data_IF_013909775082
#
_entry.id   IF_013909775082
#
_cell.length_a   1.000
_cell.length_b   1.000
_cell.length_c   1.000
_cell.angle_alpha   90.00
_cell.angle_beta   90.00
_cell.angle_gamma   90.00
#
_symmetry.space_group_name_H-M   'P 1'
#
loop_
_entity.id
_entity.type
_entity.pdbx_description
1 polymer ?
#
# COMPACT_ATOMS: atom_id res chain seq x y z
N UNK A 1 -20.16 6.71 47.48
CA UNK A 1 -19.37 7.45 46.55
C UNK A 1 -18.85 7.17 45.13
N UNK A 2 -18.94 5.49 44.63
CA UNK A 2 -18.16 5.00 43.81
C UNK A 2 -19.11 4.43 42.74
N UNK A 3 -20.02 4.48 42.65
CA UNK A 3 -20.85 4.26 41.28
C UNK A 3 -21.18 5.27 41.09
N UNK A 4 -21.22 6.34 41.14
CA UNK A 4 -21.81 7.74 40.12
C UNK A 4 -20.73 8.08 39.27
N UNK A 5 -19.47 7.79 39.94
CA UNK A 5 -17.96 8.59 39.34
C UNK A 5 -17.80 7.65 37.68
N UNK A 6 -18.13 6.30 38.14
CA UNK A 6 -17.89 5.07 37.10
C UNK A 6 -18.80 5.64 35.47
N UNK A 7 -20.15 5.79 35.96
CA UNK A 7 -21.17 6.28 34.91
C UNK A 7 -21.38 7.44 34.57
N UNK A 8 -20.20 8.10 35.04
CA UNK A 8 -20.07 9.77 34.74
C UNK A 8 -18.55 9.14 33.67
N UNK A 9 -17.55 8.93 34.06
CA UNK A 9 -16.72 8.20 32.82
C UNK A 9 -17.30 7.64 31.79
N UNK A 10 -18.11 6.94 31.92
CA UNK A 10 -18.50 6.22 30.84
C UNK A 10 -19.49 6.89 30.21
N UNK A 11 -20.60 8.03 30.53
CA UNK A 11 -21.13 8.78 29.44
C UNK A 11 -20.10 10.00 28.84
N UNK A 12 -18.97 9.77 29.52
CA UNK A 12 -17.96 11.58 28.70
C UNK A 12 -16.88 10.36 27.54
N UNK A 13 -16.79 8.82 27.72
CA UNK A 13 -16.47 8.15 26.63
C UNK A 13 -16.94 7.70 25.44
N UNK A 14 -18.81 7.91 25.74
CA UNK A 14 -19.23 7.80 24.73
C UNK A 14 -20.06 8.89 23.67
N UNK A 15 -19.30 10.05 24.35
CA UNK A 15 -19.90 11.72 24.11
C UNK A 15 -18.34 11.81 23.10
N UNK A 16 -17.60 11.33 23.99
CA UNK A 16 -16.33 11.42 22.59
C UNK A 16 -16.40 10.24 21.84
N UNK A 17 -16.98 9.49 22.26
CA UNK A 17 -16.46 8.35 20.31
C UNK A 17 -18.14 8.85 19.68
N UNK A 18 -18.88 9.75 20.02
CA UNK A 18 -19.84 9.94 19.24
C UNK A 18 -19.27 11.43 18.17
N UNK A 19 -18.31 11.85 18.93
CA UNK A 19 -17.49 12.59 18.85
C UNK A 19 -16.52 12.76 17.52
N UNK A 20 -15.35 11.75 17.83
CA UNK A 20 -14.54 11.17 16.88
C UNK A 20 -15.51 10.51 15.47
N UNK A 21 -16.68 9.40 16.30
CA UNK A 21 -17.19 9.10 14.57
C UNK A 21 -18.35 10.31 13.60
N UNK A 22 -18.23 11.50 14.38
CA UNK A 22 -18.79 12.67 13.88
C UNK A 22 -17.78 13.10 12.89
N UNK A 23 -16.15 13.29 13.29
CA UNK A 23 -15.51 13.58 12.85
C UNK A 23 -14.89 13.40 11.63
N UNK A 24 -14.87 11.89 11.79
CA UNK A 24 -14.16 11.05 10.72
C UNK A 24 -15.53 10.48 9.76
N UNK A 25 -16.13 10.59 10.20
CA UNK A 25 -17.61 10.36 8.72
C UNK A 25 -17.46 11.83 8.60
N UNK A 26 -17.82 13.09 8.73
CA UNK A 26 -17.50 14.26 8.08
C UNK A 26 -16.03 14.99 7.23
N UNK A 27 -15.03 14.28 7.37
CA UNK A 27 -13.62 13.56 6.14
C UNK A 27 -14.07 12.53 5.36
N UNK A 28 -15.10 11.49 5.87
CA UNK A 28 -15.53 11.07 4.82
C UNK A 28 -16.33 11.57 4.00
N UNK A 29 -17.22 12.02 4.62
CA UNK A 29 -17.97 12.98 3.48
C UNK A 29 -17.56 14.30 3.16
N UNK A 30 -16.66 14.61 3.33
CA UNK A 30 -15.56 15.39 2.29
C UNK A 30 -14.72 15.08 1.48
N UNK A 31 -14.28 13.76 1.67
CA UNK A 31 -13.35 13.22 0.62
C UNK A 31 -14.96 12.79 -0.11
N UNK A 32 -16.01 12.36 0.57
CA UNK A 32 -16.82 11.53 -0.83
C UNK A 32 -17.99 12.83 -1.59
N UNK A 33 -18.17 13.80 -0.68
CA UNK A 33 -18.17 15.33 -1.34
C UNK A 33 -17.19 15.85 -2.41
N UNK A 34 -16.24 15.55 -2.32
CA UNK A 34 -15.08 15.82 -3.31
C UNK A 34 -15.55 15.16 -3.64
N UNK A 35 -15.04 13.51 -4.10
CA UNK A 35 -15.90 12.79 -5.24
C UNK A 35 -16.73 12.60 -5.51
N UNK A 36 -17.90 12.98 -4.87
CA UNK A 36 -19.16 13.20 -5.64
C UNK A 36 -19.48 14.54 -6.66
N UNK A 37 -18.69 15.52 -6.30
CA UNK A 37 -19.06 16.69 -6.98
C UNK A 37 -17.58 16.47 -7.70
N UNK A 38 -16.90 16.03 -8.40
CA UNK A 38 -16.16 15.25 -9.24
C UNK A 38 -17.39 14.15 -9.96
N UNK A 39 -17.62 13.44 -9.19
CA UNK A 39 -18.93 12.74 -10.19
C UNK A 39 -20.14 13.26 -10.65
N UNK A 40 -20.36 14.41 -10.11
CA UNK A 40 -21.55 14.98 -10.24
C UNK A 40 -21.59 16.17 -11.11
N UNK A 41 -19.99 17.12 -11.69
CA UNK A 41 -20.34 17.72 -11.95
C UNK A 41 -20.74 17.62 -13.96
N UNK A 42 -21.41 17.40 -14.34
CA UNK A 42 -22.03 17.80 -15.24
C UNK A 42 -22.29 19.40 -15.38
N UNK A 43 -21.15 20.37 -16.00
CA UNK A 43 -21.07 21.36 -16.31
C UNK A 43 -21.37 21.78 -17.58
N UNK A 44 -22.74 21.84 -18.01
CA UNK A 44 -22.98 22.91 -18.90
C UNK A 44 -22.34 24.28 -19.11
N UNK A 45 -21.24 24.17 -20.23
CA UNK A 45 -20.95 25.17 -21.24
C UNK A 45 -20.31 26.37 -20.01
N UNK A 46 -18.80 25.96 -20.51
CA UNK A 46 -17.54 27.16 -20.29
C UNK A 46 -16.52 26.51 -21.33
N UNK A 47 -16.12 27.09 -22.45
CA UNK A 47 -15.10 26.82 -23.28
C UNK A 47 -13.92 27.34 -22.64
N UNK A 48 -13.48 25.77 -21.59
CA UNK A 48 -11.93 25.99 -21.16
C UNK A 48 -11.38 24.60 -21.85
N UNK A 49 -10.10 25.00 -21.77
CA UNK A 49 -8.92 23.95 -22.60
C UNK A 49 -9.14 22.96 -21.55
N UNK A 50 -9.46 21.69 -21.51
CA UNK A 50 -8.96 20.72 -20.44
C UNK A 50 -6.99 21.02 -20.68
N UNK A 51 -7.24 21.25 -19.52
CA UNK A 51 -5.80 21.24 -18.68
C UNK A 51 -5.65 19.61 -19.06
N UNK A 52 -4.19 19.50 -19.76
CA UNK A 52 -3.13 17.93 -19.48
C UNK A 52 -2.87 17.72 -18.30
N UNK A 53 -3.03 16.15 -17.96
CA UNK A 53 -2.38 15.75 -16.52
C UNK A 53 -0.62 16.87 -16.38
N UNK A 54 0.06 16.70 -17.32
CA UNK A 54 1.45 17.18 -16.99
C UNK A 54 1.40 18.80 -16.43
N UNK A 55 0.18 19.60 -17.05
CA UNK A 55 0.11 20.74 -16.40
C UNK A 55 -1.06 21.06 -15.01
N UNK A 56 -1.18 19.81 -14.66
CA UNK A 56 -1.71 19.60 -13.54
C UNK A 56 -0.91 19.18 -12.28
N UNK A 57 0.13 19.03 -12.77
CA UNK A 57 1.40 18.01 -11.78
C UNK A 57 2.11 19.56 -12.21
N UNK A 58 2.37 19.74 -12.54
CA UNK A 58 3.46 20.98 -12.93
C UNK A 58 2.83 21.90 -12.02
N UNK A 59 1.77 22.13 -11.94
CA UNK A 59 0.98 23.27 -10.72
C UNK A 59 1.36 22.92 -9.40
N UNK A 60 1.27 21.81 -9.24
CA UNK A 60 1.00 21.10 -7.66
C UNK A 60 2.58 20.80 -7.57
N UNK A 61 3.36 20.88 -8.35
CA UNK A 61 5.23 20.91 -7.80
C UNK A 61 5.16 22.44 -7.76
N UNK A 62 4.95 23.42 -8.11
CA UNK A 62 4.98 24.44 -8.14
C UNK A 62 4.31 25.33 -6.91
N UNK A 63 2.87 25.21 -6.65
CA UNK A 63 2.49 25.22 -5.10
C UNK A 63 3.52 24.45 -3.95
N UNK A 64 4.01 23.09 -4.45
CA UNK A 64 4.50 22.51 -3.23
C UNK A 64 6.11 23.60 -2.85
N UNK A 65 6.50 23.94 -4.15
CA UNK A 65 7.96 24.98 -3.79
C UNK A 65 7.64 25.99 -3.20
N UNK A 66 6.11 26.64 -3.66
CA UNK A 66 5.75 27.83 -2.86
C UNK A 66 5.50 28.03 -1.65
N UNK A 67 5.11 26.43 -1.22
CA UNK A 67 4.54 26.69 0.46
C UNK A 67 5.80 26.31 1.24
N UNK A 68 6.90 25.87 0.57
CA UNK A 68 8.50 25.86 0.83
C UNK A 68 9.16 26.79 1.31
N UNK A 69 8.85 27.69 -0.57
CA UNK A 69 9.47 29.00 -0.15
C UNK A 69 8.67 30.03 0.85
N UNK A 70 7.41 29.72 0.90
CA UNK A 70 6.98 30.56 2.32
C UNK A 70 7.10 30.07 3.60
N UNK A 71 7.53 28.75 4.28
CA UNK A 71 8.34 28.51 5.39
C UNK A 71 9.25 28.65 5.34
N UNK A 72 10.47 28.95 4.46
CA UNK A 72 11.53 29.51 4.78
C UNK A 72 11.26 30.88 4.92
N UNK A 73 10.85 31.92 4.34
CA UNK A 73 10.61 33.44 4.74
C UNK A 73 9.62 33.17 6.22
N UNK A 74 9.41 32.79 6.60
CA UNK A 74 8.46 32.77 8.21
C UNK A 74 9.61 32.19 9.65
N UNK A 75 10.43 33.11 9.49
CA UNK A 75 11.38 33.01 11.01
C UNK A 75 10.65 32.92 12.23
N UNK A 76 11.26 32.40 13.31
CA UNK A 76 10.22 32.11 14.53
C UNK A 76 9.25 33.65 14.76
N UNK A 77 8.27 33.26 15.18
CA UNK A 77 7.00 34.19 15.64
C UNK A 77 6.55 33.19 16.86
N UNK A 78 6.91 33.41 17.81
CA UNK A 78 6.07 32.65 19.26
C UNK A 78 4.88 32.85 19.25
N UNK A 79 3.68 31.84 19.08
CA UNK A 79 2.18 32.08 19.52
C UNK A 79 2.03 30.85 20.74
N UNK A 80 2.34 31.38 21.50
CA UNK A 80 2.00 30.10 22.86
C UNK A 80 0.67 30.59 22.64
N UNK A 81 0.14 29.33 22.87
CA UNK A 81 -1.38 28.35 22.40
C UNK A 81 -1.51 27.17 23.25
N UNK A 82 -1.70 27.22 24.66
CA UNK A 82 -2.16 26.29 25.21
C UNK A 82 -3.40 25.48 24.77
N UNK A 83 -3.31 24.14 23.93
CA UNK A 83 -4.02 23.04 23.67
C UNK A 83 -3.77 22.02 24.12
N UNK A 84 -4.02 21.03 24.57
CA UNK A 84 -4.12 19.76 24.91
C UNK A 84 -3.69 18.53 24.15
N UNK A 85 -2.31 18.24 24.86
CA UNK A 85 -1.51 17.06 24.33
C UNK A 85 -1.69 16.01 23.47
N UNK A 86 -1.90 15.78 21.87
CA UNK A 86 -2.32 14.61 21.27
C UNK A 86 -0.69 14.38 21.39
N UNK A 87 -0.51 13.23 22.08
CA UNK A 87 0.64 12.72 21.72
C UNK A 87 0.92 12.06 20.51
N UNK A 88 1.62 13.31 19.76
CA UNK A 88 2.65 12.68 18.84
C UNK A 88 3.47 11.67 19.25
N UNK A 89 4.05 10.23 18.63
CA UNK A 89 4.93 9.98 18.93
C UNK A 89 6.20 10.67 19.25
N UNK A 90 6.57 10.53 19.58
CA UNK A 90 7.99 11.85 20.39
C UNK A 90 9.10 10.62 19.16
N UNK A 91 10.08 11.10 18.35
CA UNK A 91 11.13 10.42 17.78
C UNK A 91 11.59 9.47 18.77
N UNK A 92 11.57 8.27 18.33
CA UNK A 92 11.94 6.99 18.84
C UNK A 92 13.71 7.37 18.83
N UNK A 93 14.34 7.14 20.04
CA UNK A 93 15.92 7.65 20.26
C UNK A 93 16.94 6.56 19.39
N UNK A 94 17.25 6.94 17.68
CA UNK A 94 17.67 6.10 17.59
C UNK A 94 19.12 4.70 17.83
N UNK A 95 19.30 5.12 19.15
CA UNK A 95 19.87 4.03 19.95
C UNK A 95 18.43 3.04 20.24
N UNK A 96 17.36 3.06 20.43
CA UNK A 96 16.48 2.23 20.95
C UNK A 96 16.11 1.74 19.52
N UNK A 97 15.82 2.56 18.79
CA UNK A 97 15.70 1.55 17.30
C UNK A 97 16.72 0.54 17.11
N UNK A 98 18.03 1.03 16.99
CA UNK A 98 19.16 -0.13 16.61
C UNK A 98 18.76 -1.12 17.35
N UNK A 99 18.39 -0.92 18.69
CA UNK A 99 18.11 -2.55 19.61
C UNK A 99 17.16 -3.04 19.10
N UNK A 100 16.04 -2.31 18.77
CA UNK A 100 14.85 -2.68 18.22
C UNK A 100 15.29 -3.83 17.15
N UNK A 101 15.91 -3.37 15.95
CA UNK A 101 16.60 -3.99 14.92
C UNK A 101 17.16 -5.04 14.93
N UNK A 102 18.23 -5.04 15.72
CA UNK A 102 19.06 -6.37 16.54
C UNK A 102 17.87 -7.86 17.03
N UNK A 103 17.19 -7.04 17.87
CA UNK A 103 16.49 -8.25 18.43
C UNK A 103 15.49 -8.77 17.57
N UNK A 104 14.57 -7.92 16.77
CA UNK A 104 14.21 -8.45 15.63
C UNK A 104 15.04 -9.04 14.71
N UNK A 105 16.29 -8.89 14.22
CA UNK A 105 17.13 -9.82 13.04
C UNK A 105 17.61 -11.13 13.65
N UNK A 106 17.65 -11.17 14.74
CA UNK A 106 17.90 -12.31 15.67
C UNK A 106 17.12 -13.30 16.15
N UNK A 107 15.79 -12.73 16.06
CA UNK A 107 14.72 -13.62 16.43
C UNK A 107 14.44 -14.35 14.83
N UNK A 108 14.37 -13.72 13.42
CA UNK A 108 14.31 -14.77 12.66
C UNK A 108 14.52 -16.10 12.62
N UNK A 109 15.76 -16.63 13.60
CA UNK A 109 16.78 -17.85 13.61
C UNK A 109 15.72 -18.56 14.25
N UNK A 110 14.57 -18.01 15.50
CA UNK A 110 13.73 -18.74 16.08
C UNK A 110 12.23 -18.94 15.60
N UNK A 111 12.01 -18.39 14.36
CA UNK A 111 11.00 -18.09 13.49
C UNK A 111 10.17 -19.39 13.11
N UNK A 112 11.15 -20.87 12.32
CA UNK A 112 11.39 -21.92 12.23
C UNK A 112 10.65 -22.61 13.54
N UNK A 113 10.95 -22.40 14.68
CA UNK A 113 10.67 -23.86 15.82
C UNK A 113 9.57 -22.95 16.47
N UNK A 114 9.67 -21.45 16.33
CA UNK A 114 8.42 -21.06 18.17
C UNK A 114 7.24 -19.95 17.44
N UNK A 115 7.62 -19.68 15.61
CA UNK A 115 6.50 -19.24 15.01
C UNK A 115 6.69 -17.43 14.97
N UNK A 116 5.71 -16.89 14.25
CA UNK A 116 5.66 -15.61 14.55
C UNK A 116 5.16 -15.32 15.92
N UNK A 117 5.75 -15.03 16.70
CA UNK A 117 5.43 -14.95 18.33
C UNK A 117 6.18 -14.48 18.96
N UNK A 118 5.44 -13.63 20.50
CA UNK A 118 6.37 -12.92 21.66
C UNK A 118 7.43 -14.06 21.89
N UNK A 119 7.77 -15.23 21.82
CA UNK A 119 8.80 -16.21 22.39
C UNK A 119 9.84 -16.61 21.58
N UNK A 120 9.15 -16.30 20.24
CA UNK A 120 10.37 -16.30 19.29
C UNK A 120 11.48 -14.32 19.63
N UNK A 121 10.59 -13.14 19.71
CA UNK A 121 10.88 -12.08 20.69
C UNK A 121 11.81 -12.67 21.65
N UNK A 122 11.47 -13.14 23.07
CA UNK A 122 12.15 -13.53 23.87
C UNK A 122 13.17 -14.05 23.42
N UNK A 123 13.23 -15.04 22.79
CA UNK A 123 14.81 -15.81 22.58
C UNK A 123 15.79 -15.19 21.64
N UNK A 124 15.24 -14.78 20.24
CA UNK A 124 16.06 -13.38 19.71
C UNK A 124 16.62 -12.51 20.72
N UNK A 125 16.06 -11.89 21.85
CA UNK A 125 17.04 -10.96 22.93
C UNK A 125 17.79 -11.68 23.63
N UNK A 126 17.05 -12.98 24.11
CA UNK A 126 18.53 -14.18 25.20
C UNK A 126 19.29 -13.96 23.74
N UNK A 127 19.53 -14.36 22.69
CA UNK A 127 20.76 -14.75 21.43
C UNK A 127 21.64 -13.48 21.74
N UNK A 128 21.12 -11.98 22.05
CA UNK A 128 22.05 -10.98 21.58
C UNK A 128 22.16 -10.71 23.28
N UNK A 129 22.37 -11.59 24.26
CA UNK A 129 22.74 -10.64 25.41
C UNK A 129 21.97 -10.03 26.10
N UNK A 130 20.34 -9.59 25.61
CA UNK A 130 19.15 -8.96 26.34
C UNK A 130 18.53 -9.70 27.01
N UNK A 131 17.60 -9.24 28.34
CA UNK A 131 16.72 -9.85 29.28
C UNK A 131 15.72 -9.71 28.21
N UNK A 132 15.14 -11.39 28.51
CA UNK A 132 13.97 -11.83 28.19
C UNK A 132 12.64 -10.78 28.24
N UNK A 133 12.81 -9.76 29.18
CA UNK A 133 11.52 -8.85 29.16
C UNK A 133 11.98 -7.69 28.44
N UNK A 134 12.74 -7.70 27.42
CA UNK A 134 13.20 -6.70 26.36
C UNK A 134 11.95 -6.85 25.34
N UNK A 135 11.49 -8.39 25.28
CA UNK A 135 10.32 -8.84 24.42
C UNK A 135 9.47 -7.47 24.61
N UNK A 136 8.85 -6.93 26.15
CA UNK A 136 8.08 -5.91 26.07
C UNK A 136 8.13 -4.45 25.09
N UNK A 137 9.31 -4.30 24.59
CA UNK A 137 9.65 -3.04 23.50
C UNK A 137 8.84 -3.07 22.95
N UNK A 138 8.35 -4.39 22.12
CA UNK A 138 7.25 -4.58 21.37
C UNK A 138 5.76 -4.99 21.42
N UNK A 139 4.91 -3.83 21.52
CA UNK A 139 3.85 -4.24 21.92
C UNK A 139 2.89 -5.11 21.25
N UNK A 140 2.88 -4.68 19.85
CA UNK A 140 1.74 -5.69 18.92
C UNK A 140 2.62 -7.38 18.68
N UNK A 141 3.94 -7.27 19.64
CA UNK A 141 4.31 -8.69 19.45
C UNK A 141 5.13 -9.12 18.10
N UNK A 142 4.55 -10.49 17.46
CA UNK A 142 4.81 -11.30 16.20
C UNK A 142 5.02 -10.23 14.91
N UNK A 143 3.95 -9.81 15.26
CA UNK A 143 3.69 -9.18 13.74
C UNK A 143 4.76 -7.99 13.31
N UNK A 144 5.65 -6.98 14.35
CA UNK A 144 6.67 -6.61 14.13
C UNK A 144 8.12 -7.51 13.75
N UNK A 145 8.25 -8.77 14.16
CA UNK A 145 8.96 -9.76 13.69
C UNK A 145 8.58 -9.76 12.05
N UNK A 146 7.47 -10.17 12.04
CA UNK A 146 7.33 -10.37 10.16
C UNK A 146 7.36 -9.10 9.44
N UNK A 147 6.90 -8.13 9.44
CA UNK A 147 7.13 -6.74 9.28
C UNK A 147 8.78 -6.26 9.09
N UNK A 148 9.27 -6.50 9.94
CA UNK A 148 10.95 -6.30 9.83
C UNK A 148 11.40 -7.35 8.44
N UNK A 149 11.06 -8.48 8.63
CA UNK A 149 11.03 -9.58 7.46
C UNK A 149 10.35 -9.19 6.22
N UNK A 150 9.71 -8.42 5.80
CA UNK A 150 9.39 -8.16 5.08
C UNK A 150 10.19 -6.71 4.63
N UNK A 151 10.62 -6.21 5.56
CA UNK A 151 11.08 -4.84 4.96
C UNK A 151 12.61 -5.11 4.24
N UNK A 152 13.38 -6.21 5.37
CA UNK A 152 14.25 -6.63 4.43
C UNK A 152 14.57 -7.62 3.57
N UNK A 153 13.30 -8.50 3.03
CA UNK A 153 13.35 -8.69 1.84
C UNK A 153 13.27 -7.92 0.88
N UNK A 154 12.49 -6.90 1.06
CA UNK A 154 12.31 -5.72 -0.42
C UNK A 154 12.93 -4.89 -0.58
N UNK A 155 14.32 -4.50 0.38
CA UNK A 155 15.43 -3.83 0.74
C UNK A 155 16.36 -5.13 -0.28
N UNK A 156 16.70 -6.46 0.26
CA UNK A 156 17.39 -7.49 -0.91
C UNK A 156 16.80 -7.10 -1.92
N UNK A 157 15.69 -7.52 -2.29
CA UNK A 157 14.93 -7.31 -3.85
C UNK A 157 15.27 -5.92 -4.45
N UNK A 158 15.15 -5.03 -3.72
CA UNK A 158 16.03 -3.62 -4.86
C UNK A 158 17.12 -4.04 -4.98
N UNK A 159 17.94 -4.32 -4.03
CA UNK A 159 19.27 -4.42 -4.33
C UNK A 159 19.66 -5.38 -5.89
N UNK A 160 18.92 -6.64 -5.72
CA UNK A 160 19.14 -7.58 -6.50
C UNK A 160 18.86 -6.67 -7.97
N UNK A 161 17.03 -6.06 -7.92
CA UNK A 161 17.05 -5.32 -9.20
C UNK A 161 17.98 -4.53 -9.85
N UNK A 162 18.47 -3.72 -8.59
CA UNK A 162 19.87 -2.48 -8.99
C UNK A 162 20.94 -3.01 -9.98
N UNK A 163 21.47 -4.21 -9.13
CA UNK A 163 22.20 -5.37 -9.92
C UNK A 163 22.21 -5.51 -11.63
N UNK A 164 20.69 -6.23 -11.44
CA UNK A 164 20.14 -7.08 -12.46
C UNK A 164 20.11 -5.50 -13.96
N UNK A 165 19.41 -4.46 -13.65
CA UNK A 165 19.30 -3.88 -14.58
C UNK A 165 20.05 -3.12 -14.92
N UNK A 166 21.49 -2.88 -13.84
CA UNK A 166 22.66 -2.11 -14.61
C UNK A 166 22.44 -0.65 -14.93
N UNK A 167 23.17 -0.40 -16.21
CA UNK A 167 22.90 0.93 -16.83
C UNK A 167 21.56 0.67 -17.55
N UNK A 168 21.13 0.23 -18.17
CA UNK A 168 19.69 -0.20 -19.73
C UNK A 168 18.35 -0.36 -19.03
N UNK A 169 17.20 -0.62 -18.99
CA UNK A 169 16.20 -1.40 -18.76
C UNK A 169 16.30 -2.52 -19.52
N UNK A 170 15.75 -3.69 -19.34
CA UNK A 170 15.65 -5.32 -18.99
C UNK A 170 14.98 -5.26 -20.66
N UNK A 171 15.70 -6.17 -21.30
CA UNK A 171 15.08 -6.56 -22.81
C UNK A 171 13.48 -6.94 -22.61
N UNK A 172 13.51 -7.81 -21.68
CA UNK A 172 12.04 -8.62 -21.48
C UNK A 172 11.37 -7.58 -20.32
N UNK A 173 10.53 -7.02 -20.22
CA UNK A 173 9.95 -6.90 -19.10
C UNK A 173 9.31 -8.17 -18.45
N UNK A 174 8.40 -8.94 -18.84
CA UNK A 174 7.97 -10.33 -18.49
C UNK A 174 9.33 -10.87 -17.96
N UNK A 175 9.90 -11.21 -18.68
CA UNK A 175 11.02 -12.21 -17.89
C UNK A 175 11.49 -11.50 -16.97
N UNK A 176 12.00 -10.34 -16.61
CA UNK A 176 12.48 -9.78 -15.73
C UNK A 176 11.23 -9.64 -14.17
N UNK A 177 9.95 -9.24 -14.23
CA UNK A 177 9.35 -9.12 -13.36
C UNK A 177 8.89 -10.76 -12.95
N UNK A 178 9.00 -11.76 -13.86
CA UNK A 178 9.01 -13.35 -13.42
C UNK A 178 10.38 -13.41 -12.69
N UNK A 179 11.46 -12.80 -12.68
CA UNK A 179 12.93 -13.64 -12.14
C UNK A 179 12.53 -12.50 -10.94
N UNK A 180 11.98 -11.39 -10.75
CA UNK A 180 12.21 -10.54 -9.39
C UNK A 180 11.11 -11.09 -8.44
N UNK A 181 9.69 -11.62 -9.03
CA UNK A 181 9.22 -12.38 -8.25
C UNK A 181 9.20 -13.76 -7.54
N UNK A 182 10.17 -14.57 -8.21
CA UNK A 182 10.49 -15.68 -8.14
C UNK A 182 11.73 -15.20 -7.02
N UNK A 183 12.80 -14.41 -7.18
CA UNK A 183 13.89 -14.30 -6.14
C UNK A 183 12.99 -13.46 -4.73
N UNK A 184 11.71 -12.68 -5.11
CA UNK A 184 11.12 -12.14 -3.45
C UNK A 184 10.50 -13.47 -2.73
N UNK A 185 9.97 -14.60 -3.80
CA UNK A 185 9.32 -16.07 -2.94
C UNK A 185 10.27 -16.76 -2.68
N UNK A 186 11.45 -16.94 -3.07
CA UNK A 186 12.51 -17.89 -2.62
C UNK A 186 13.32 -17.15 -1.62
N UNK A 187 13.12 -15.60 -0.88
CA UNK A 187 13.34 -15.83 0.50
C UNK A 187 12.23 -16.30 1.79
N UNK A 188 11.34 -16.47 1.31
CA UNK A 188 9.99 -17.28 2.04
C UNK A 188 10.53 -18.71 2.23
N UNK A 189 11.52 -19.56 1.80
CA UNK A 189 11.71 -20.41 2.52
C UNK A 189 12.13 -21.05 3.26
N UNK A 190 12.68 -20.20 3.69
CA UNK A 190 13.43 -20.95 5.27
C UNK A 190 11.80 -21.10 6.10
N UNK A 191 11.23 -20.06 5.79
CA UNK A 191 9.96 -19.98 6.89
C UNK A 191 9.20 -20.40 6.43
N UNK A 192 8.64 -20.96 5.65
CA UNK A 192 7.46 -21.57 4.72
C UNK A 192 6.44 -22.47 5.70
N UNK A 193 6.58 -23.32 6.65
CA UNK A 193 6.03 -24.00 7.61
C UNK A 193 5.03 -22.99 8.77
N UNK A 194 5.57 -21.63 8.64
CA UNK A 194 5.04 -20.97 9.76
C UNK A 194 4.80 -20.01 8.84
N UNK A 195 4.98 -19.73 7.59
CA UNK A 195 4.10 -18.62 6.91
C UNK A 195 2.94 -18.03 7.01
N UNK A 196 2.08 -19.46 7.03
CA UNK A 196 0.39 -19.23 6.95
C UNK A 196 0.31 -18.14 8.41
N UNK A 197 0.70 -18.79 9.32
CA UNK A 197 0.31 -17.81 10.14
C UNK A 197 0.96 -16.61 10.32
N UNK A 198 2.24 -15.51 9.19
CA UNK A 198 2.51 -14.80 9.31
C UNK A 198 1.08 -13.87 7.86
N UNK A 199 0.77 -14.61 7.63
CA UNK A 199 -0.22 -13.99 6.47
C UNK A 199 -1.39 -14.03 7.53
N UNK A 200 -1.79 -14.71 8.31
CA UNK A 200 -3.38 -14.46 9.15
C UNK A 200 -3.11 -13.48 9.80
N UNK A 201 -2.03 -13.17 10.62
CA UNK A 201 -1.47 -11.80 11.76
C UNK A 201 -1.27 -10.43 10.64
N UNK A 202 -1.68 -10.41 9.32
CA UNK A 202 -1.15 -9.61 8.38
C UNK A 202 -2.67 -9.03 8.12
N UNK A 203 -3.74 -9.92 8.05
CA UNK A 203 -4.80 -10.15 7.59
C UNK A 203 -5.91 -9.68 8.59
N UNK A 204 -5.48 -9.47 9.67
CA UNK A 204 -6.37 -8.60 10.92
C UNK A 204 -5.98 -7.11 10.41
N UNK A 205 -7.39 -6.81 10.81
CA UNK A 205 -7.85 -4.98 10.05
C UNK A 205 -6.33 -4.39 11.02
N UNK A 206 -6.23 -3.96 11.89
CA UNK A 206 -5.31 -3.05 12.28
C UNK A 206 -3.74 -3.09 11.24
N UNK A 207 -3.65 -4.26 10.73
CA UNK A 207 -2.34 -4.98 9.86
C UNK A 207 -2.26 -4.60 8.73
N UNK A 208 -3.61 -4.95 7.50
CA UNK A 208 -4.28 -5.27 6.37
C UNK A 208 -3.64 -4.37 5.56
N UNK A 209 -3.70 -2.73 6.03
CA UNK A 209 -3.46 -1.69 5.38
C UNK A 209 -1.98 -1.58 4.99
N UNK A 210 -1.25 -1.39 6.27
CA UNK A 210 0.28 -1.71 5.96
C UNK A 210 0.48 -3.20 5.52
N UNK A 211 0.06 -4.13 5.19
CA UNK A 211 0.36 -5.45 4.61
C UNK A 211 -0.18 -5.10 3.45
N UNK A 212 -1.01 -4.43 2.47
CA UNK A 212 -1.51 -3.91 1.42
C UNK A 212 -0.27 -2.80 0.68
N UNK A 213 -0.12 -2.29 1.40
CA UNK A 213 0.93 -1.11 1.39
C UNK A 213 2.47 -1.65 0.47
N UNK A 214 2.50 -2.96 1.51
CA UNK A 214 4.05 -3.41 1.42
C UNK A 214 3.90 -4.61 -0.40
N UNK A 215 3.01 -4.79 -0.47
CA UNK A 215 3.00 -5.76 -1.50
C UNK A 215 2.42 -4.94 -2.79
N UNK A 216 1.91 -3.80 -2.72
CA UNK A 216 1.71 -2.24 -3.23
C UNK A 216 3.32 -1.83 -3.71
N UNK A 217 4.02 -1.69 -2.84
CA UNK A 217 5.67 -1.23 -3.26
C UNK A 217 6.20 -2.58 -3.34
N UNK A 218 6.13 -3.69 -3.21
CA UNK A 218 6.68 -4.42 -4.00
C UNK A 218 6.31 -4.49 -5.83
N UNK A 219 5.02 -4.30 -5.80
CA UNK A 219 4.79 -4.10 -7.42
C UNK A 219 5.07 -3.10 -7.99
N UNK A 220 4.97 -1.89 -7.49
CA UNK A 220 5.76 -0.56 -7.85
C UNK A 220 7.20 -1.11 -8.37
N UNK A 221 7.86 -1.16 -7.19
CA UNK A 221 9.60 -1.11 -7.74
C UNK A 221 9.75 -2.16 -8.94
N UNK A 222 9.31 -3.48 -9.06
CA UNK A 222 9.58 -4.22 -10.23
C UNK A 222 9.14 -3.69 -11.34
N UNK A 223 7.70 -3.16 -11.46
CA UNK A 223 7.36 -2.18 -12.53
C UNK A 223 8.62 -1.16 -13.01
N UNK A 224 8.72 0.06 -11.82
CA UNK A 224 10.01 0.72 -12.29
C UNK A 224 11.09 0.22 -12.14
N UNK A 225 11.88 -1.17 -12.30
CA UNK A 225 13.18 -1.45 -12.47
C UNK A 225 12.96 -2.46 -13.94
N UNK A 226 11.76 -2.42 -14.15
CA UNK A 226 11.21 -2.87 -15.53
C UNK A 226 11.45 -2.37 -16.84
N UNK A 227 11.49 -0.74 -16.11
CA UNK A 227 11.47 0.44 -17.10
C UNK A 227 9.68 1.00 -17.88
N UNK A 228 9.19 0.46 -17.11
CA UNK A 228 7.62 0.97 -17.35
C UNK A 228 7.61 2.27 -17.40
N UNK A 229 7.36 2.85 -18.43
CA UNK A 229 6.98 4.11 -18.51
C UNK A 229 5.63 4.77 -19.28
N UNK A 230 5.05 3.56 -18.50
CA UNK A 230 3.37 4.13 -18.50
C UNK A 230 2.58 5.11 -17.33
N UNK A 231 1.81 6.10 -18.23
CA UNK A 231 1.32 7.31 -16.73
C UNK A 231 -0.81 7.05 -16.94
N UNK A 232 -1.07 6.07 -17.64
CA UNK A 232 -2.73 6.35 -17.77
C UNK A 232 -2.83 5.03 -17.21
N UNK A 233 -4.22 4.37 -17.66
CA UNK A 233 -4.81 3.34 -17.30
C UNK A 233 -4.14 2.08 -17.19
N UNK A 234 -3.23 1.73 -17.81
CA UNK A 234 -2.16 0.80 -17.66
C UNK A 234 -1.23 0.73 -16.58
N UNK A 235 -0.81 1.92 -16.34
CA UNK A 235 -0.34 1.95 -15.30
C UNK A 235 -0.36 1.34 -13.85
N UNK A 236 -2.16 1.43 -13.55
CA UNK A 236 -2.95 0.77 -12.63
C UNK A 236 -3.10 -0.35 -12.88
N UNK A 237 -3.37 -0.97 -13.88
CA UNK A 237 -3.46 -2.06 -14.62
C UNK A 237 -1.75 -2.98 -14.33
N UNK A 238 -1.03 -2.66 -14.85
CA UNK A 238 0.14 -3.14 -14.53
C UNK A 238 0.02 -3.52 -13.17
N UNK A 239 0.27 -2.54 -11.94
CA UNK A 239 0.93 -2.78 -10.72
C UNK A 239 -0.30 -3.40 -10.16
N UNK A 240 -1.13 -3.34 -10.29
CA UNK A 240 -2.71 -3.98 -9.75
C UNK A 240 -2.73 -5.77 -10.18
N UNK A 241 -2.09 -5.91 -11.37
CA UNK A 241 -2.09 -6.90 -11.72
C UNK A 241 -1.08 -7.93 -11.33
N UNK A 242 0.36 -7.19 -11.63
CA UNK A 242 1.59 -8.01 -10.87
C UNK A 242 1.52 -8.07 -9.20
N UNK A 243 0.53 -7.10 -8.43
CA UNK A 243 0.81 -7.36 -6.94
C UNK A 243 -0.82 -9.02 -6.83
N UNK A 244 -1.72 -8.67 -8.00
CA UNK A 244 -2.07 -9.78 -7.52
C UNK A 244 -1.51 -11.10 -8.39
N UNK A 245 -0.69 -10.99 -9.26
CA UNK A 245 0.33 -12.29 -9.64
C UNK A 245 0.75 -12.43 -8.61
N UNK A 246 1.95 -11.54 -8.12
CA UNK A 246 2.17 -12.36 -6.39
C UNK A 246 1.51 -13.18 -5.85
N UNK A 247 0.31 -12.14 -5.15
CA UNK A 247 -0.38 -12.66 -4.01
C UNK A 247 -0.92 -14.34 -4.21
N UNK A 248 -1.58 -14.44 -6.19
CA UNK A 248 -1.76 -15.58 -6.24
C UNK A 248 -0.44 -16.75 -6.41
N UNK A 249 0.14 -15.95 -6.63
CA UNK A 249 1.67 -17.11 -6.27
C UNK A 249 2.12 -17.97 -4.72
N UNK A 250 2.14 -16.53 -3.66
CA UNK A 250 2.25 -16.79 -3.05
C UNK A 250 1.40 -17.39 -2.04
N UNK A 251 0.16 -18.02 -2.92
CA UNK A 251 -0.64 -18.67 -2.15
C UNK A 251 -0.63 -19.55 -2.79
N UNK A 252 -0.33 -20.05 -3.83
CA UNK A 252 0.08 -21.50 -4.41
C UNK A 252 1.57 -22.04 -3.73
N UNK A 253 2.09 -21.35 -3.23
CA UNK A 253 3.40 -21.81 -3.27
C UNK A 253 3.13 -22.57 -1.38
N UNK A 254 2.44 -21.94 -0.73
CA UNK A 254 1.62 -22.89 0.25
C UNK A 254 1.57 -24.32 0.23
N UNK A 255 0.47 -24.82 -0.78
CA UNK A 255 0.50 -25.81 -0.96
C UNK A 255 1.09 -26.45 -1.82
N UNK A 256 2.47 -26.18 -2.09
CA UNK A 256 2.92 -26.99 -3.43
C UNK A 256 4.06 -27.65 -2.72
N UNK A 257 4.16 -28.98 -2.52
CA UNK A 257 5.13 -29.88 -2.13
C UNK A 257 5.87 -30.48 -2.91
N UNK A 258 6.15 -29.69 -4.39
CA UNK A 258 6.91 -30.36 -5.45
C UNK A 258 8.76 -29.90 -5.25
N UNK A 259 9.36 -30.78 -5.70
CA UNK A 259 11.18 -30.27 -5.44
C UNK A 259 11.30 -29.03 -5.81
N UNK A 260 12.00 -28.38 -5.09
CA UNK A 260 11.98 -26.83 -5.11
C UNK A 260 10.87 -25.75 -5.62
N UNK A 261 10.36 -26.09 -5.04
CA UNK A 261 8.68 -25.86 -5.46
C UNK A 261 8.36 -25.44 -7.13
N UNK A 262 8.72 -26.23 -7.71
CA UNK A 262 8.88 -26.73 -9.31
C UNK A 262 7.11 -25.91 -9.76
N UNK A 263 6.45 -26.47 -9.50
CA UNK A 263 5.05 -26.27 -9.96
C UNK A 263 4.22 -24.84 -9.37
N UNK A 264 4.66 -24.57 -8.54
CA UNK A 264 4.76 -22.84 -8.43
C UNK A 264 5.19 -22.07 -9.34
N UNK A 265 7.00 -22.45 -9.72
CA UNK A 265 7.09 -21.23 -10.82
C UNK A 265 6.62 -21.53 -12.06
N UNK A 266 5.90 -22.80 -12.28
CA UNK A 266 5.49 -22.90 -14.11
C UNK A 266 4.05 -22.54 -13.58
N UNK A 267 3.36 -21.83 -12.14
CA UNK A 267 2.00 -21.51 -12.33
C UNK A 267 2.70 -19.79 -12.56
N UNK A 268 4.00 -19.13 -11.98
CA UNK A 268 4.28 -17.67 -12.16
C UNK A 268 4.47 -17.66 -13.22
N UNK A 269 4.39 -18.58 -14.17
CA UNK A 269 5.17 -18.09 -15.16
C UNK A 269 3.99 -18.12 -16.35
N UNK A 270 3.06 -18.86 -16.28
CA UNK A 270 1.63 -18.94 -16.71
C UNK A 270 0.69 -17.99 -16.80
N UNK A 271 0.96 -17.50 -15.35
CA UNK A 271 0.42 -16.18 -15.03
C UNK A 271 0.47 -14.74 -15.36
N UNK A 272 2.41 -14.76 -15.16
CA UNK A 272 2.88 -14.09 -16.05
C UNK A 272 2.70 -13.48 -17.72
N UNK A 273 2.62 -15.20 -18.34
CA UNK A 273 2.15 -14.74 -19.97
C UNK A 273 0.63 -14.36 -19.93
N UNK A 274 -0.50 -15.05 -18.89
CA UNK A 274 -1.38 -14.21 -19.15
C UNK A 274 -1.71 -13.01 -19.19
N UNK A 275 -1.06 -12.38 -18.35
CA UNK A 275 -1.19 -11.16 -17.74
C UNK A 275 -0.23 -10.12 -19.13
N UNK A 276 -0.08 -10.63 -19.68
CA UNK A 276 1.19 -9.73 -20.64
C UNK A 276 0.13 -9.96 -21.80
N UNK A 277 -0.24 -11.19 -22.10
CA UNK A 277 -1.78 -11.51 -23.12
C UNK A 277 -2.62 -10.11 -22.94
N UNK A 278 -3.60 -10.14 -21.82
CA UNK A 278 -4.42 -9.41 -20.94
C UNK A 278 -3.97 -7.99 -21.52
N UNK A 279 -2.97 -7.78 -21.30
CA UNK A 279 -2.30 -6.37 -21.65
C UNK A 279 -2.29 -6.29 -23.33
N UNK A 280 -1.95 -7.00 -23.87
CA UNK A 280 -1.83 -6.77 -25.38
C UNK A 280 -3.24 -6.77 -25.92
N UNK A 281 -3.91 -7.03 -25.15
CA UNK A 281 -5.44 -6.91 -26.04
C UNK A 281 -6.10 -5.80 -25.27
N UNK A 282 -5.94 -5.37 -24.25
CA UNK A 282 -6.47 -3.95 -24.07
C UNK A 282 -5.78 -2.95 -24.57
N UNK A 283 -4.49 -3.09 -24.72
CA UNK A 283 -3.83 -2.26 -25.65
C UNK A 283 -4.69 -1.72 -26.92
N UNK A 284 -4.51 -3.21 -27.58
CA UNK A 284 -5.37 -3.01 -28.91
C UNK A 284 -6.67 -2.79 -28.96
N UNK A 285 -7.65 -3.12 -27.03
CA UNK A 285 -9.06 -2.54 -27.64
C UNK A 285 -8.83 -1.14 -27.20
N UNK A 286 -7.56 -0.03 -27.09
CA UNK A 286 -7.81 1.50 -26.93
C UNK A 286 -8.44 2.21 -28.07
N UNK A 287 -8.56 1.48 -29.37
CA UNK A 287 -9.47 1.72 -30.14
C UNK A 287 -10.82 1.13 -30.28
N UNK A 288 -11.27 0.40 -29.33
CA UNK A 288 -12.85 -0.27 -29.51
C UNK A 288 -13.16 0.12 -28.27
N UNK A 289 -12.14 1.03 -27.10
CA UNK A 289 -12.69 1.66 -25.22
C UNK A 289 -12.98 2.67 -25.82
N UNK A 290 -12.08 3.47 -26.85
CA UNK A 290 -12.60 4.73 -27.20
C UNK A 290 -13.99 4.72 -27.93
N UNK A 291 -14.35 3.42 -28.63
CA UNK A 291 -15.41 3.24 -29.40
C UNK A 291 -16.90 3.03 -28.44
N UNK A 292 -16.77 2.16 -27.31
CA UNK A 292 -17.15 1.94 -26.53
C UNK A 292 -17.82 3.41 -25.59
N UNK A 293 -16.74 4.05 -25.03
CA UNK A 293 -17.38 5.46 -23.88
C UNK A 293 -18.03 5.74 -25.05
N UNK A 294 -17.91 6.57 -26.15
CA UNK A 294 -18.19 6.76 -27.20
C UNK A 294 -19.78 6.35 -27.97
N UNK A 295 -19.68 4.81 -28.14
CA UNK A 295 -21.37 4.62 -27.73
C UNK A 295 -22.14 4.73 -27.06
N UNK A 296 -21.31 4.16 -25.47
CA UNK A 296 -22.06 4.62 -23.84
C UNK A 296 -22.71 5.89 -23.74
N UNK A 297 -21.85 6.57 -24.60
CA UNK A 297 -22.45 8.41 -23.99
C UNK A 297 -23.03 8.50 -24.91
N UNK A 298 -23.31 8.19 -26.19
CA UNK A 298 -24.51 8.26 -26.82
C UNK A 298 -25.89 7.12 -27.01
N UNK A 299 -25.46 6.12 -26.61
CA UNK A 299 -26.89 5.36 -25.44
C UNK A 299 -27.37 6.02 -24.72
N UNK A 300 -26.95 6.86 -24.08
CA UNK A 300 -27.03 7.21 -22.61
C UNK A 300 -27.89 8.87 -23.16
N UNK A 301 -27.44 9.51 -24.33
CA UNK A 301 -27.35 10.56 -24.16
C UNK A 301 -29.07 10.35 -25.28
N UNK A 302 -28.99 9.17 -26.05
CA UNK A 302 -30.15 9.30 -27.04
C UNK A 302 -31.56 8.53 -25.94
N UNK A 303 -30.62 7.56 -24.80
CA UNK A 303 -31.97 7.11 -23.87
C UNK A 303 -32.31 8.60 -23.10
N UNK A 304 -31.57 9.51 -23.17
CA UNK A 304 -32.16 10.71 -21.96
C UNK A 304 -32.99 11.62 -22.91
N UNK A 305 -32.63 11.79 -24.03
CA UNK A 305 -33.18 12.59 -25.41
C UNK A 305 -34.61 12.00 -25.79
N UNK A 306 -34.55 10.67 -25.48
CA UNK A 306 -35.85 9.85 -25.40
C UNK A 306 -37.15 10.25 -24.73
N UNK A 307 -36.50 9.86 -23.08
CA UNK A 307 -36.88 10.00 -21.86
C UNK A 307 -37.68 11.29 -21.57
N UNK A 308 -37.05 12.42 -22.43
CA UNK A 308 -37.59 13.67 -22.09
C UNK A 308 -37.19 14.52 -21.21
N UNK A 309 -35.86 14.03 -20.40
CA UNK A 309 -34.98 14.60 -19.51
C UNK A 309 -34.47 15.88 -19.74
N UNK A 310 -34.97 16.56 -20.67
CA UNK A 310 -34.92 18.34 -21.10
C UNK A 310 -35.23 19.06 -20.17
N UNK A 311 -34.07 19.67 -19.15
CA UNK A 311 -34.61 20.49 -18.31
C UNK A 311 -34.40 21.62 -19.06
N UNK A 312 -36.03 22.28 -19.56
CA UNK A 312 -35.78 23.92 -19.99
C UNK A 312 -35.69 24.70 -18.91
N UNK A 313 -34.61 25.27 -18.73
CA UNK A 313 -34.71 26.65 -17.36
C UNK A 313 -34.79 27.67 -18.45
N UNK A 314 -36.27 28.28 -18.52
CA UNK A 314 -36.38 29.55 -18.35
C UNK A 314 -36.11 29.92 -17.24
#
# INVERSE_FOLDING_TARGET
MSQLSRLTQNIRMLRTCSYLLRVTNRSTESVSASFKAQLYSTDSGSNQPRESFSEFRAREELKEQQQLAEQQQQGPAQSSSTAGGANQPEPEDPQVAAVKDRILEASLAFVPSHGWSRQSLAKGAESVNYPTVTSGLFPRGGIEIVQFFHKQCNEQLVDYMKQEVGATAPADPAAFAQKAIEVRLRMLIPYMKQWPQAMALMTLPQNVTIALSNVLTISDNICYYAGDKSVDFNWYTRRIGLAGIYKMTELYMLQDTSPDYAKTWTFLEHRIKEGSKMDSLLLKSEDATAQLQSAVSSVFSTARNILGMGFERR
#
